data_IF_534125095642
#
_entry.id   IF_534125095642
#
_cell.length_a   1.000
_cell.length_b   1.000
_cell.length_c   1.000
_cell.angle_alpha   90.00
_cell.angle_beta   90.00
_cell.angle_gamma   90.00
#
_symmetry.space_group_name_H-M   'P 1'
#
loop_
_entity.id
_entity.type
_entity.pdbx_description
1 polymer ?
#
# COMPACT_ATOMS: atom_id res chain seq x y z
N UNK A 1 -16.52 -5.22 2.56
CA UNK A 1 -16.29 -5.48 3.78
C UNK A 1 -15.72 -3.90 4.30
N UNK A 2 -15.81 -3.08 4.52
CA UNK A 2 -15.65 -1.65 5.29
C UNK A 2 -14.42 -1.82 6.12
N UNK A 3 -13.79 -1.64 6.25
CA UNK A 3 -12.45 -1.17 7.26
C UNK A 3 -12.71 -0.89 8.71
N UNK A 4 -12.19 -1.85 9.48
CA UNK A 4 -13.01 -1.58 10.56
C UNK A 4 -11.67 -0.97 11.52
N UNK A 5 -10.63 -0.64 11.16
CA UNK A 5 -9.98 0.37 12.02
C UNK A 5 -9.18 -0.34 13.68
N UNK A 6 -9.68 -1.84 13.61
CA UNK A 6 -8.70 -2.22 14.75
C UNK A 6 -8.09 -3.81 14.49
N UNK A 7 -7.36 -3.84 13.15
CA UNK A 7 -6.53 -5.27 13.72
C UNK A 7 -5.71 -5.18 12.53
N UNK A 8 -4.45 -6.12 12.47
CA UNK A 8 -3.42 -6.41 11.57
C UNK A 8 -3.50 -7.05 10.50
N UNK A 9 -3.01 -7.36 9.80
CA UNK A 9 -2.54 -9.01 8.83
C UNK A 9 -1.16 -9.11 8.23
N UNK A 10 -0.34 -9.84 8.72
CA UNK A 10 1.08 -9.46 8.33
C UNK A 10 1.09 -10.80 7.62
N UNK A 11 1.48 -10.51 5.76
CA UNK A 11 1.70 -11.15 4.96
C UNK A 11 3.00 -11.32 4.87
N UNK A 12 3.46 -12.78 5.59
CA UNK A 12 5.07 -13.01 5.72
C UNK A 12 5.29 -13.66 4.52
N UNK A 13 6.24 -13.08 3.72
CA UNK A 13 7.13 -13.42 2.32
C UNK A 13 8.37 -13.68 2.85
N UNK A 14 8.91 -12.72 3.81
CA UNK A 14 10.55 -12.97 3.64
C UNK A 14 10.88 -12.45 5.61
N UNK A 15 9.91 -12.51 6.55
CA UNK A 15 10.31 -12.70 7.73
C UNK A 15 10.33 -11.22 8.14
N UNK A 16 10.28 -9.95 7.03
CA UNK A 16 10.80 -8.64 6.90
C UNK A 16 9.71 -7.89 8.73
N UNK A 17 8.51 -8.34 8.95
CA UNK A 17 8.02 -7.54 10.38
C UNK A 17 8.39 -8.23 11.84
N UNK A 18 8.94 -9.46 11.39
CA UNK A 18 9.71 -10.13 12.43
C UNK A 18 10.18 -9.22 13.50
N UNK A 19 11.10 -8.41 13.06
CA UNK A 19 12.00 -7.17 14.36
C UNK A 19 11.35 -5.86 14.21
N UNK A 20 10.09 -6.15 13.99
CA UNK A 20 9.19 -4.74 14.05
C UNK A 20 8.07 -5.02 15.07
N UNK A 21 8.57 -5.43 16.67
CA UNK A 21 8.02 -5.28 17.64
C UNK A 21 7.06 -4.59 18.51
N UNK A 22 7.26 -3.28 17.66
CA UNK A 22 5.90 -2.44 18.32
C UNK A 22 4.94 -2.47 17.60
N UNK A 23 4.79 -3.20 16.42
CA UNK A 23 3.58 -3.27 15.77
C UNK A 23 2.45 -4.14 16.30
N UNK A 24 3.35 -5.16 17.05
CA UNK A 24 2.89 -6.39 17.77
C UNK A 24 1.58 -6.06 18.87
N UNK A 25 1.45 -4.72 19.51
CA UNK A 25 0.98 -4.38 20.27
C UNK A 25 -0.42 -3.78 19.67
N UNK A 26 -0.69 -3.92 18.12
CA UNK A 26 -2.22 -3.88 17.58
C UNK A 26 -2.31 -5.32 17.87
N UNK A 27 -3.96 -5.65 17.65
CA UNK A 27 -4.47 -6.65 17.34
C UNK A 27 -3.66 -7.52 15.77
N UNK A 28 -3.28 -8.32 15.37
CA UNK A 28 -2.75 -8.66 14.58
C UNK A 28 -3.19 -10.81 14.22
N UNK A 29 -3.20 -10.69 13.10
CA UNK A 29 -2.61 -12.27 12.91
C UNK A 29 -1.63 -12.28 11.56
N UNK A 30 -1.21 -13.48 11.20
CA UNK A 30 -0.19 -14.05 10.50
C UNK A 30 -0.16 -14.81 9.07
N UNK A 31 -0.23 -14.38 8.17
CA UNK A 31 -0.48 -15.46 7.16
C UNK A 31 0.83 -15.63 6.47
N UNK A 32 1.16 -16.85 6.12
CA UNK A 32 3.05 -17.53 6.01
C UNK A 32 2.68 -17.66 4.52
N UNK A 33 3.51 -17.00 3.71
CA UNK A 33 4.03 -17.68 2.33
C UNK A 33 4.96 -17.70 2.20
N UNK A 34 5.69 -18.19 2.86
CA UNK A 34 7.02 -18.17 2.62
C UNK A 34 7.98 -19.57 2.15
N UNK A 35 6.53 -20.50 2.22
CA UNK A 35 6.65 -22.10 1.48
C UNK A 35 6.48 -21.72 0.22
N UNK A 36 5.96 -20.69 -0.52
CA UNK A 36 5.67 -20.44 -1.79
C UNK A 36 6.73 -19.45 -2.60
N UNK A 37 7.08 -20.67 -3.91
CA UNK A 37 8.46 -20.11 -4.90
C UNK A 37 7.59 -19.54 -5.51
N UNK A 38 8.14 -18.23 -6.49
CA UNK A 38 8.14 -17.42 -7.92
C UNK A 38 7.38 -16.42 -7.22
N UNK A 39 7.31 -15.70 -6.10
CA UNK A 39 6.56 -14.51 -5.47
C UNK A 39 7.73 -13.90 -5.85
N UNK A 40 8.67 -13.47 -6.03
CA UNK A 40 10.04 -12.32 -5.77
C UNK A 40 9.57 -11.17 -7.16
N UNK A 41 9.63 -10.18 -6.90
CA UNK A 41 9.41 -9.29 -8.14
C UNK A 41 8.32 -9.62 -9.41
N UNK A 42 8.25 -10.86 -9.44
CA UNK A 42 7.05 -11.42 -10.43
C UNK A 42 6.45 -12.78 -9.78
N UNK A 43 5.05 -12.92 -9.76
CA UNK A 43 4.57 -14.00 -9.20
C UNK A 43 4.06 -14.56 -10.69
N UNK A 44 3.98 -16.17 -10.51
CA UNK A 44 3.49 -16.70 -11.19
C UNK A 44 2.27 -17.26 -11.01
N UNK A 45 1.34 -17.92 -11.91
CA UNK A 45 -0.12 -17.99 -11.75
C UNK A 45 -0.73 -18.93 -10.36
N UNK A 46 0.31 -19.67 -10.25
CA UNK A 46 -0.01 -21.11 -9.41
C UNK A 46 -0.39 -20.50 -8.14
N UNK A 47 1.18 -19.77 -7.75
CA UNK A 47 1.41 -19.06 -6.33
C UNK A 47 0.60 -18.07 -6.07
N UNK A 48 0.54 -16.93 -7.34
CA UNK A 48 -1.31 -16.36 -7.02
C UNK A 48 -2.59 -16.30 -7.11
N UNK A 49 -2.70 -17.33 -6.96
CA UNK A 49 -3.70 -18.21 -6.74
C UNK A 49 -4.05 -19.19 -5.26
N UNK A 50 -2.75 -19.37 -4.74
CA UNK A 50 -2.70 -19.67 -3.27
C UNK A 50 -2.06 -18.75 -2.34
N UNK A 51 -1.97 -17.54 -2.79
CA UNK A 51 -2.05 -15.91 -1.91
C UNK A 51 -3.16 -15.50 -1.91
N UNK A 52 -4.32 -15.40 -2.92
CA UNK A 52 -5.25 -15.07 -3.31
C UNK A 52 -6.54 -16.25 -2.24
N UNK A 53 -6.17 -17.30 -2.21
CA UNK A 53 -7.08 -18.32 -1.66
C UNK A 53 -6.72 -18.19 0.58
N UNK A 54 -5.29 -17.85 0.86
CA UNK A 54 -4.62 -17.54 2.12
C UNK A 54 -5.80 -16.33 2.67
N UNK A 55 -5.29 -15.56 1.59
CA UNK A 55 -5.55 -13.99 2.06
C UNK A 55 -7.14 -13.69 2.11
N UNK A 56 -8.04 -14.16 1.68
CA UNK A 56 -9.13 -14.55 1.56
C UNK A 56 -9.85 -14.94 3.04
N UNK A 57 -8.99 -15.79 3.39
CA UNK A 57 -9.41 -16.61 4.59
C UNK A 57 -9.03 -15.92 5.89
N UNK A 58 -8.29 -14.31 5.95
CA UNK A 58 -8.06 -13.55 6.83
C UNK A 58 -9.25 -13.25 8.17
N UNK A 59 -8.72 -13.57 8.92
CA UNK A 59 -9.67 -13.14 10.01
C UNK A 59 -9.76 -11.69 10.54
N UNK A 60 -8.54 -10.66 10.04
CA UNK A 60 -8.70 -9.45 10.48
C UNK A 60 -9.54 -8.66 9.15
N UNK A 61 -9.81 -7.71 8.94
CA UNK A 61 -10.26 -6.62 8.36
C UNK A 61 -9.79 -5.10 8.57
N UNK A 62 -8.97 -5.18 8.89
CA UNK A 62 -8.11 -3.83 9.34
C UNK A 62 -7.43 -3.53 8.02
N UNK A 63 -5.53 -3.03 8.75
CA UNK A 63 -4.83 -2.76 7.47
C UNK A 63 -3.69 -3.77 7.20
N UNK A 64 -3.34 -4.67 6.17
CA UNK A 64 -2.28 -5.41 5.33
C UNK A 64 -1.10 -4.75 5.66
N UNK A 65 -0.10 -5.59 5.63
CA UNK A 65 1.27 -5.23 5.70
C UNK A 65 2.08 -6.14 4.34
N UNK A 66 2.06 -6.02 4.06
CA UNK A 66 2.67 -7.21 2.44
C UNK A 66 4.09 -7.46 2.59
N UNK A 67 4.87 -6.76 2.85
CA UNK A 67 6.37 -6.62 3.02
C UNK A 67 6.95 -5.95 1.94
N UNK A 68 8.37 -6.26 1.33
CA UNK A 68 9.14 -5.41 0.54
C UNK A 68 8.58 -5.05 -0.73
N UNK A 69 8.58 -3.70 -1.42
CA UNK A 69 8.41 -3.44 -2.37
C UNK A 69 8.01 -4.55 -3.84
N UNK A 70 8.51 -5.66 -3.73
CA UNK A 70 8.33 -6.77 -4.95
C UNK A 70 7.57 -7.61 -4.47
N UNK A 71 6.43 -7.11 -3.67
CA UNK A 71 5.47 -7.83 -3.00
C UNK A 71 4.44 -7.21 -3.52
N UNK A 72 4.08 -5.73 -4.02
CA UNK A 72 3.28 -4.82 -4.16
C UNK A 72 2.25 -5.54 -4.76
N UNK A 73 2.25 -6.05 -5.74
CA UNK A 73 1.27 -6.67 -6.21
C UNK A 73 0.26 -6.98 -5.51
N UNK A 74 0.32 -8.12 -4.57
CA UNK A 74 -0.63 -8.29 -3.76
C UNK A 74 -1.63 -7.71 -3.51
N UNK A 75 -1.61 -5.79 -3.47
CA UNK A 75 -2.62 -4.91 -3.61
C UNK A 75 -3.78 -5.54 -4.50
N UNK A 76 -3.20 -5.76 -5.74
CA UNK A 76 -4.33 -5.91 -6.54
C UNK A 76 -4.78 -7.23 -6.26
N UNK A 77 -4.89 -8.12 -5.26
CA UNK A 77 -5.68 -9.39 -4.70
C UNK A 77 -6.35 -8.92 -3.86
N UNK A 78 -6.19 -7.97 -2.55
CA UNK A 78 -7.05 -7.19 -1.88
C UNK A 78 -7.76 -6.50 -2.84
N UNK A 79 -7.94 -5.51 -3.62
CA UNK A 79 -8.99 -4.77 -4.40
C UNK A 79 -9.66 -6.08 -5.05
N UNK A 80 -9.92 -7.19 -5.45
CA UNK A 80 -10.77 -8.17 -6.02
C UNK A 80 -11.71 -8.48 -5.16
N UNK A 81 -11.45 -8.13 -3.78
CA UNK A 81 -12.30 -8.20 -3.07
C UNK A 81 -13.63 -7.10 -2.70
N UNK A 82 -13.35 -6.38 -3.20
CA UNK A 82 -14.24 -5.36 -3.35
C UNK A 82 -15.72 -5.28 -4.34
N UNK A 83 -16.31 -5.07 -4.04
CA UNK A 83 -17.86 -5.47 -4.54
C UNK A 83 -18.85 -3.73 -4.53
N UNK A 84 -17.99 -2.81 -4.45
CA UNK A 84 -18.61 -1.53 -4.33
C UNK A 84 -18.09 -0.47 -5.14
N UNK A 85 -18.51 0.30 -6.15
CA UNK A 85 -17.17 1.63 -6.85
C UNK A 85 -16.68 2.41 -5.94
N UNK A 86 -15.35 2.38 -6.37
CA UNK A 86 -13.82 2.88 -5.41
C UNK A 86 -13.43 3.88 -6.18
N UNK A 87 -12.46 4.21 -5.47
CA UNK A 87 -11.01 5.23 -5.74
C UNK A 87 -10.06 4.13 -5.63
N UNK A 88 -8.77 3.80 -6.10
CA UNK A 88 -7.70 3.68 -5.60
C UNK A 88 -6.80 4.69 -5.00
N UNK A 89 -6.38 5.19 -4.06
CA UNK A 89 -5.67 6.00 -3.74
C UNK A 89 -3.79 5.46 -3.28
N UNK A 90 -3.59 5.12 -4.32
CA UNK A 90 -2.20 4.84 -4.53
C UNK A 90 -0.94 5.83 -4.14
N UNK A 91 -0.13 5.96 -3.01
CA UNK A 91 1.21 6.69 -2.47
C UNK A 91 2.03 5.57 -3.04
N UNK A 92 3.11 6.13 -3.93
CA UNK A 92 3.97 4.93 -4.60
C UNK A 92 5.05 6.15 -5.27
N UNK A 93 6.40 6.33 -5.26
CA UNK A 93 7.27 6.48 -6.03
C UNK A 93 7.09 6.14 -7.71
N UNK A 94 6.59 4.86 -7.61
CA UNK A 94 6.54 4.26 -9.28
C UNK A 94 4.99 4.17 -9.34
N UNK A 95 5.02 3.82 -10.72
CA UNK A 95 3.58 4.38 -11.49
C UNK A 95 2.44 2.63 -11.27
N UNK A 96 3.55 1.46 -11.36
CA UNK A 96 3.18 0.09 -11.52
C UNK A 96 2.08 -0.13 -12.21
N UNK A 97 1.92 0.61 -13.77
CA UNK A 97 1.49 -0.05 -14.61
C UNK A 97 1.98 -0.71 -15.92
N UNK A 98 3.51 -0.91 -15.60
CA UNK A 98 3.88 -1.58 -16.44
C UNK A 98 4.17 -1.49 -17.96
N UNK A 99 4.20 -2.13 -18.85
CA UNK A 99 4.27 -2.21 -20.20
C UNK A 99 3.04 -2.31 -20.81
N UNK A 100 1.89 -3.28 -19.85
CA UNK A 100 1.02 -3.06 -20.66
C UNK A 100 0.06 -4.73 -21.27
N UNK A 101 1.53 -5.38 -21.50
CA UNK A 101 1.62 -6.53 -22.30
C UNK A 101 2.18 -7.51 -21.26
N UNK A 102 2.49 -7.11 -19.60
CA UNK A 102 3.35 -8.21 -19.27
C UNK A 102 2.30 -9.62 -19.08
N UNK A 103 3.25 -10.73 -19.21
CA UNK A 103 2.30 -12.38 -19.23
C UNK A 103 1.97 -12.68 -17.81
N UNK A 104 2.71 -12.13 -16.93
CA UNK A 104 2.73 -12.43 -15.61
C UNK A 104 2.83 -11.20 -14.89
N UNK A 105 1.84 -11.22 -13.67
CA UNK A 105 1.52 -10.07 -12.62
C UNK A 105 3.04 -9.72 -11.88
N UNK A 106 3.39 -8.60 -11.80
CA UNK A 106 4.92 -8.10 -10.83
C UNK A 106 4.39 -6.43 -9.88
N UNK A 107 5.12 -6.26 -8.94
CA UNK A 107 5.74 -5.32 -8.59
C UNK A 107 5.20 -3.97 -9.44
N UNK A 108 5.65 -4.09 -10.87
CA UNK A 108 5.75 -2.52 -11.37
C UNK A 108 4.78 -2.99 -12.55
N UNK A 109 3.63 -3.78 -12.25
CA UNK A 109 2.26 -4.14 -13.44
C UNK A 109 1.01 -4.05 -12.75
N UNK A 110 1.02 -4.18 -11.58
CA UNK A 110 -0.40 -4.57 -10.82
C UNK A 110 -1.58 -3.50 -10.99
N UNK A 111 -1.24 -2.07 -10.99
CA UNK A 111 -2.29 -1.29 -11.24
C UNK A 111 -2.31 -1.52 -12.33
N UNK A 112 -2.31 -2.05 -13.78
CA UNK A 112 -3.16 -2.09 -15.05
C UNK A 112 -3.87 -3.52 -14.67
N UNK A 113 -3.29 -4.60 -14.24
CA UNK A 113 -4.24 -5.75 -13.60
C UNK A 113 -5.62 -5.00 -13.17
N UNK A 114 -5.53 -4.01 -12.08
CA UNK A 114 -6.14 -3.85 -10.98
C UNK A 114 -7.24 -2.56 -12.18
N UNK A 115 -6.87 -1.91 -12.90
CA UNK A 115 -7.65 -0.85 -13.55
C UNK A 115 -8.79 -1.82 -14.51
N UNK A 116 -9.06 -3.07 -14.72
CA UNK A 116 -9.60 -3.96 -15.45
C UNK A 116 -10.76 -4.42 -14.18
N UNK A 117 -10.68 -3.71 -12.96
CA UNK A 117 -11.45 -4.25 -11.67
C UNK A 117 -13.03 -3.67 -12.12
N UNK A 118 -14.81 -4.15 -11.82
CA UNK A 118 -15.51 -3.64 -12.62
C UNK A 118 -15.66 -2.37 -11.78
N UNK A 119 -15.71 -2.32 -10.46
CA UNK A 119 -15.90 -1.62 -9.60
C UNK A 119 -14.51 -0.35 -9.61
N UNK A 120 -13.70 -0.34 -10.12
CA UNK A 120 -12.49 0.49 -9.72
C UNK A 120 -12.77 1.96 -10.44
N UNK A 121 -13.35 3.02 -10.62
CA UNK A 121 -13.63 4.55 -10.85
C UNK A 121 -12.58 5.08 -11.47
N UNK A 122 -11.61 4.79 -10.56
CA UNK A 122 -10.23 6.52 -10.63
C UNK A 122 -9.20 5.54 -9.55
N UNK A 123 -7.82 5.79 -9.86
CA UNK A 123 -6.31 5.89 -9.67
C UNK A 123 -6.12 7.04 -9.86
N UNK A 124 -5.81 7.39 -8.07
CA UNK A 124 -5.10 8.65 -8.00
C UNK A 124 -3.38 7.88 -7.67
N UNK A 125 -2.37 8.63 -8.06
CA UNK A 125 -1.14 8.38 -8.08
C UNK A 125 -0.74 9.34 -7.28
N UNK A 126 0.31 9.39 -6.36
CA UNK A 126 0.77 10.50 -5.35
C UNK A 126 2.02 10.30 -4.97
N UNK A 127 3.10 10.75 -5.48
CA UNK A 127 4.35 10.94 -5.40
C UNK A 127 5.63 10.76 -7.02
N UNK A 128 4.76 10.13 -7.77
CA UNK A 128 5.46 9.65 -9.15
C UNK A 128 6.07 11.30 -9.94
N UNK A 129 7.11 11.01 -10.31
CA UNK A 129 7.78 12.01 -10.61
C UNK A 129 7.24 12.36 -12.31
N UNK A 130 7.03 14.01 -12.92
CA UNK A 130 6.34 14.15 -14.15
C UNK A 130 7.32 12.87 -14.81
N UNK A 131 6.27 12.53 -16.19
CA UNK A 131 7.23 12.02 -16.62
C UNK A 131 5.84 11.57 -18.37
N UNK A 132 7.03 11.67 -19.63
CA UNK A 132 5.82 11.61 -20.83
C UNK A 132 5.69 10.24 -20.54
N UNK A 133 6.13 8.93 -19.92
CA UNK A 133 5.16 7.52 -19.71
C UNK A 133 4.25 8.20 -18.97
N UNK A 134 3.71 9.12 -18.25
CA UNK A 134 2.58 9.56 -17.82
C UNK A 134 1.17 10.18 -18.47
N UNK A 135 1.68 10.97 -19.48
CA UNK A 135 0.53 11.10 -20.65
C UNK A 135 0.44 10.39 -21.25
N UNK A 136 0.66 8.89 -21.71
CA UNK A 136 0.03 7.93 -21.90
C UNK A 136 -0.33 6.93 -21.44
N UNK A 137 -0.79 7.38 -19.68
CA UNK A 137 -1.80 6.50 -18.96
C UNK A 137 -3.16 6.45 -18.91
N UNK A 138 -4.04 5.70 -18.84
CA UNK A 138 -5.04 4.98 -19.04
C UNK A 138 -5.62 6.63 -18.29
N UNK A 139 -6.85 7.36 -18.93
CA UNK A 139 -7.87 8.23 -18.45
C UNK A 139 -8.31 7.98 -17.53
N UNK A 140 -8.76 6.95 -16.79
CA UNK A 140 -8.99 6.62 -15.38
C UNK A 140 -7.85 6.94 -14.16
N UNK A 141 -6.53 7.16 -14.89
CA UNK A 141 -5.75 7.69 -13.72
C UNK A 141 -5.22 9.04 -13.79
N UNK A 142 -4.72 9.52 -12.27
CA UNK A 142 -4.48 10.92 -12.38
C UNK A 142 -3.49 11.12 -11.50
N UNK A 143 -1.93 11.87 -11.81
CA UNK A 143 -0.89 11.33 -11.08
C UNK A 143 -0.80 12.48 -10.33
N UNK A 144 -0.22 12.95 -9.53
CA UNK A 144 0.06 13.95 -8.63
C UNK A 144 1.22 14.00 -8.33
N UNK A 145 2.55 14.56 -8.78
CA UNK A 145 3.70 14.61 -8.42
C UNK A 145 3.92 16.09 -7.13
N UNK A 146 4.61 15.76 -6.10
CA UNK A 146 5.01 17.03 -5.30
C UNK A 146 6.04 17.85 -5.37
N UNK A 147 6.70 17.79 -6.46
CA UNK A 147 7.59 18.95 -7.24
C UNK A 147 6.63 19.49 -7.68
N UNK A 148 5.55 19.32 -8.53
CA UNK A 148 4.80 19.99 -9.49
C UNK A 148 3.85 21.10 -9.03
N UNK A 149 3.08 20.09 -7.63
CA UNK A 149 2.05 20.82 -7.08
C UNK A 149 1.83 21.06 -5.38
N UNK A 150 1.66 21.75 -5.32
CA UNK A 150 1.75 22.08 -3.45
C UNK A 150 0.29 21.52 -3.29
N UNK A 151 -0.01 20.36 -2.88
CA UNK A 151 -0.99 18.92 -3.31
C UNK A 151 -1.73 19.31 -1.70
N UNK A 152 -2.82 20.15 -1.32
CA UNK A 152 -3.43 19.88 -0.28
C UNK A 152 -4.47 18.92 -0.21
N UNK A 153 -4.46 17.86 1.09
CA UNK A 153 -5.39 17.35 1.08
C UNK A 153 -6.66 17.81 0.72
N UNK A 154 -7.20 18.72 0.79
CA UNK A 154 -8.13 19.49 0.02
C UNK A 154 -8.43 19.23 -1.89
N UNK A 155 -7.48 19.24 -2.33
CA UNK A 155 -7.17 18.81 -4.00
C UNK A 155 -7.34 17.44 -4.33
N UNK A 156 -6.83 16.91 -3.21
CA UNK A 156 -7.04 14.98 -3.44
C UNK A 156 -8.35 14.58 -3.30
N UNK A 157 -9.80 15.62 -2.38
CA UNK A 157 -10.83 15.43 -2.18
C UNK A 157 -11.82 15.41 -3.63
N UNK A 158 -11.30 16.76 -4.26
CA UNK A 158 -11.78 17.47 -5.37
C UNK A 158 -12.06 16.30 -6.59
N UNK A 159 -11.04 15.60 -6.46
CA UNK A 159 -10.84 14.91 -7.94
C UNK A 159 -11.40 13.21 -7.37
N UNK A 160 -11.42 12.77 -5.96
CA UNK A 160 -12.11 11.50 -5.43
C UNK A 160 -13.94 11.94 -5.94
N UNK A 161 -14.29 11.40 -7.07
CA UNK A 161 -15.62 10.97 -7.17
C UNK A 161 -16.47 10.44 -6.41
N UNK A 162 -15.99 9.12 -6.20
CA UNK A 162 -16.25 7.98 -5.29
C UNK A 162 -16.92 8.43 -3.77
N UNK A 163 -17.41 7.69 -2.96
CA UNK A 163 -17.71 7.51 -1.51
C UNK A 163 -16.99 7.04 -0.83
N UNK A 164 -16.45 5.68 -1.93
CA UNK A 164 -15.38 4.18 -1.10
C UNK A 164 -14.22 5.02 -1.78
N UNK A 165 -13.10 4.42 -0.89
CA UNK A 165 -11.47 4.59 -1.34
C UNK A 165 -10.55 3.55 -0.63
N UNK A 166 -10.03 2.98 -1.40
CA UNK A 166 -8.94 2.13 -1.30
C UNK A 166 -7.82 2.87 -1.36
N UNK A 167 -7.04 2.54 -0.13
CA UNK A 167 -5.76 2.93 -0.05
C UNK A 167 -4.11 2.23 0.24
N UNK A 168 -3.58 2.25 -0.99
CA UNK A 168 -2.16 1.54 -1.38
C UNK A 168 -1.30 2.17 -1.08
N UNK A 169 -0.24 2.26 -0.12
CA UNK A 169 0.87 2.89 0.28
C UNK A 169 2.37 1.66 -0.06
N UNK A 170 3.21 2.35 -0.81
CA UNK A 170 4.57 2.33 -1.06
C UNK A 170 5.07 3.14 -0.10
N UNK A 171 5.96 2.78 0.84
CA UNK A 171 6.94 3.59 1.29
C UNK A 171 8.08 4.22 0.66
N UNK A 172 8.40 3.84 -0.70
CA UNK A 172 9.49 3.98 -1.39
C UNK A 172 8.97 5.40 -1.85
N UNK A 173 7.29 5.89 -1.62
CA UNK A 173 6.95 7.17 -1.92
C UNK A 173 7.68 8.29 -0.95
N UNK A 174 8.36 7.86 0.15
CA UNK A 174 8.63 8.55 1.31
C UNK A 174 10.10 8.47 0.94
N UNK A 175 10.68 10.02 1.78
CA UNK A 175 12.03 10.33 1.40
C UNK A 175 12.89 9.38 2.64
N UNK A 176 14.29 9.26 2.30
CA UNK A 176 15.40 8.75 2.94
C UNK A 176 15.35 8.52 4.66
N UNK A 177 15.04 9.78 4.63
CA UNK A 177 15.12 10.33 6.28
C UNK A 177 13.93 9.63 6.97
N UNK A 178 12.58 9.02 6.61
CA UNK A 178 11.45 8.74 7.02
C UNK A 178 11.09 7.03 6.88
N UNK A 179 11.53 6.29 5.78
CA UNK A 179 12.01 5.19 5.86
C UNK A 179 13.00 4.73 4.39
N UNK A 180 13.62 3.30 4.85
CA UNK A 180 14.49 2.71 4.08
C UNK A 180 13.65 1.60 2.92
N UNK A 181 13.73 1.57 2.00
CA UNK A 181 13.09 0.19 0.72
C UNK A 181 14.24 -0.30 -0.09
N UNK A 182 14.22 -1.23 -0.59
CA UNK A 182 14.43 -1.96 -1.42
C UNK A 182 14.59 -1.29 -3.05
N UNK A 183 13.83 -0.27 -3.33
CA UNK A 183 13.57 0.42 -4.54
C UNK A 183 14.72 1.79 -4.20
N UNK A 184 14.15 2.83 -5.42
CA UNK A 184 14.42 3.95 -5.43
C UNK A 184 13.05 4.65 -5.01
N UNK A 185 13.86 5.98 -4.31
CA UNK A 185 12.96 6.53 -3.10
C UNK A 185 12.72 8.04 -3.38
N UNK A 186 11.20 8.16 -3.40
CA UNK A 186 10.61 9.53 -3.45
C UNK A 186 11.23 10.29 -2.40
N UNK A 187 10.46 11.77 -2.29
CA UNK A 187 10.85 12.92 -1.58
C UNK A 187 9.32 13.26 -0.27
N UNK A 188 8.65 12.34 -0.74
CA UNK A 188 7.55 12.67 0.20
C UNK A 188 8.14 12.50 1.70
N UNK A 189 7.64 13.52 2.63
CA UNK A 189 7.47 13.32 4.11
C UNK A 189 6.61 12.78 4.61
N UNK A 190 6.84 11.84 5.53
CA UNK A 190 6.14 11.14 6.40
C UNK A 190 4.90 12.18 6.97
N UNK A 191 5.23 13.08 7.37
CA UNK A 191 4.08 14.07 7.91
C UNK A 191 2.66 14.44 6.91
N UNK A 192 3.13 14.53 5.38
CA UNK A 192 2.35 15.26 4.51
C UNK A 192 1.61 13.86 4.01
N UNK A 193 2.02 12.23 4.23
CA UNK A 193 1.01 11.31 4.14
C UNK A 193 0.45 10.48 5.32
N UNK A 194 0.66 11.26 6.65
CA UNK A 194 -0.26 10.78 7.60
C UNK A 194 -1.48 12.16 7.81
N UNK A 195 -0.93 13.07 7.17
CA UNK A 195 -1.76 14.56 6.99
C UNK A 195 -2.80 14.10 5.81
N UNK A 196 -2.73 13.54 4.24
CA UNK A 196 -3.20 12.64 3.64
C UNK A 196 -4.29 11.66 4.21
N UNK A 197 -3.67 10.44 4.79
CA UNK A 197 -4.39 9.79 5.66
C UNK A 197 -5.64 10.39 6.39
N UNK A 198 -5.01 10.99 7.46
CA UNK A 198 -6.33 11.07 8.45
C UNK A 198 -7.61 12.12 7.13
N UNK A 199 -7.45 12.70 6.38
CA UNK A 199 -7.84 13.42 5.60
C UNK A 199 -8.97 12.46 4.98
N UNK A 200 -8.24 11.47 4.55
CA UNK A 200 -9.05 10.04 3.90
C UNK A 200 -9.88 9.44 4.61
N UNK A 201 -9.63 9.22 5.81
CA UNK A 201 -9.94 8.72 6.92
C UNK A 201 -10.99 9.75 7.74
N UNK A 202 -11.03 10.91 7.09
CA UNK A 202 -12.85 11.99 7.74
C UNK A 202 -13.56 12.49 7.23
N UNK A 203 -13.16 11.71 5.62
CA UNK A 203 -14.09 12.57 4.66
C UNK A 203 -14.67 11.39 3.69
N UNK A 204 -13.87 9.89 3.89
CA UNK A 204 -14.27 9.22 2.73
C UNK A 204 -14.35 7.67 3.24
N UNK A 205 -15.16 6.90 2.98
CA UNK A 205 -15.54 5.75 3.56
C UNK A 205 -14.24 5.03 3.04
N UNK A 206 -13.39 4.53 3.40
CA UNK A 206 -12.17 3.75 3.57
C UNK A 206 -12.63 2.52 3.81
N UNK A 207 -12.47 1.31 2.58
CA UNK A 207 -12.80 0.09 2.56
C UNK A 207 -11.62 -0.66 2.88
N UNK A 208 -10.20 -0.20 2.25
CA UNK A 208 -9.26 -1.57 3.01
C UNK A 208 -8.01 -0.04 2.92
N UNK A 209 -6.64 -0.81 3.58
CA UNK A 209 -5.52 -0.16 3.16
C UNK A 209 -4.45 -1.32 3.50
N UNK A 210 -3.74 -0.94 2.63
CA UNK A 210 -2.46 -2.03 2.57
C UNK A 210 -0.97 -0.80 2.95
N UNK A 211 -0.24 -1.41 2.91
CA UNK A 211 1.32 -0.95 3.15
C UNK A 211 2.51 -1.89 2.66
N UNK A 212 3.11 -1.53 1.68
CA UNK A 212 4.65 -2.15 1.28
C UNK A 212 5.75 -1.30 1.33
N UNK A 213 6.83 -1.49 0.77
CA UNK A 213 7.62 -0.86 0.70
C UNK A 213 9.06 -1.09 2.16
N UNK A 214 8.94 -2.20 2.31
CA UNK A 214 10.22 -2.96 3.33
C UNK A 214 11.69 -2.96 2.78
N UNK A 215 12.70 -2.94 3.54
CA UNK A 215 14.03 -3.65 3.48
C UNK A 215 14.13 -4.81 3.62
N UNK A 216 14.67 -5.50 2.90
CA UNK A 216 14.12 -7.15 2.72
C UNK A 216 15.32 -7.86 3.71
N UNK A 217 16.29 -7.00 3.85
CA UNK A 217 17.55 -7.53 4.81
C UNK A 217 17.45 -7.25 6.32
N UNK A 218 16.33 -6.26 6.81
CA UNK A 218 15.81 -6.01 8.23
C UNK A 218 16.12 -6.59 9.36
N UNK A 219 15.66 -7.78 8.99
CA UNK A 219 15.09 -9.09 9.97
C UNK A 219 15.91 -9.84 10.15
N UNK A 220 17.27 -10.13 8.79
CA UNK A 220 18.24 -11.30 8.85
C UNK A 220 19.40 -10.85 9.34
N UNK A 221 19.87 -9.34 8.54
CA UNK A 221 21.07 -8.84 9.39
C UNK A 221 20.88 -7.75 10.32
N UNK A 222 20.40 -8.25 11.80
CA UNK A 222 20.31 -7.12 12.66
C UNK A 222 21.04 -6.63 13.48
N UNK A 223 22.99 -7.20 13.25
CA UNK A 223 23.69 -6.06 14.11
C UNK A 223 24.46 -5.13 12.60
N UNK A 224 24.06 -5.54 11.02
CA UNK A 224 24.85 -4.86 10.00
C UNK A 224 23.72 -2.95 10.30
N UNK A 225 24.55 -1.79 10.00
CA UNK A 225 24.60 -0.72 10.15
C UNK A 225 22.77 -0.43 9.49
N UNK A 226 22.72 -0.38 8.21
CA UNK A 226 22.23 -0.21 7.36
C UNK A 226 20.99 -1.07 7.78
N UNK A 227 20.63 -2.44 8.07
CA UNK A 227 19.51 -3.07 8.32
C UNK A 227 19.03 -2.62 9.59
N UNK A 228 19.76 -1.76 10.80
CA UNK A 228 18.89 -1.49 11.82
C UNK A 228 18.69 0.20 11.84
N UNK A 229 18.52 0.45 10.93
CA UNK A 229 18.52 1.87 10.53
C UNK A 229 17.30 1.67 10.01
N UNK A 230 17.10 1.12 9.12
CA UNK A 230 15.89 0.53 7.79
C UNK A 230 15.09 0.22 8.73
N UNK A 231 15.18 -0.95 9.95
CA UNK A 231 14.21 -1.54 11.06
C UNK A 231 13.79 -0.22 11.73
N UNK A 232 14.56 0.42 12.04
CA UNK A 232 14.44 1.21 12.73
C UNK A 232 13.21 2.69 12.22
N UNK A 233 13.41 2.81 11.12
CA UNK A 233 13.03 3.85 10.41
C UNK A 233 11.50 3.57 10.00
N UNK A 234 11.09 2.43 9.30
CA UNK A 234 10.43 1.41 8.90
C UNK A 234 8.94 1.49 10.26
N UNK A 235 9.39 0.51 10.89
CA UNK A 235 8.88 0.23 12.35
C UNK A 235 8.20 1.91 12.48
N UNK A 236 9.34 2.94 12.39
CA UNK A 236 8.48 3.91 13.11
C UNK A 236 7.37 4.63 12.09
N UNK A 237 7.64 4.48 10.59
CA UNK A 237 6.97 4.94 9.88
C UNK A 237 5.74 3.86 10.16
N UNK A 238 5.68 2.76 10.06
CA UNK A 238 4.23 1.56 10.11
C UNK A 238 3.92 2.04 11.07
N UNK A 239 4.26 2.38 12.29
CA UNK A 239 3.64 2.38 13.46
C UNK A 239 2.74 3.65 13.48
N UNK A 240 3.65 4.83 12.95
CA UNK A 240 2.51 6.21 12.91
C UNK A 240 1.25 6.12 11.48
N UNK A 241 1.66 5.30 10.43
CA UNK A 241 0.68 4.96 10.16
C UNK A 241 -0.52 4.37 10.25
N UNK A 242 -0.04 3.21 10.87
CA UNK A 242 -1.38 2.32 11.52
C UNK A 242 -2.12 3.17 13.03
N UNK A 243 -1.41 4.14 13.61
CA UNK A 243 -1.97 4.67 14.82
C UNK A 243 -2.82 5.52 14.07
N UNK A 244 -2.55 6.48 13.08
CA UNK A 244 -3.54 7.38 11.96
C UNK A 244 -4.55 6.49 11.72
N UNK A 245 -4.17 5.22 10.96
CA UNK A 245 -5.45 4.62 10.60
C UNK A 245 -6.55 4.41 11.51
N UNK A 246 -5.99 3.75 12.72
CA UNK A 246 -7.09 3.18 13.48
C UNK A 246 -7.33 4.06 14.59
N UNK A 247 -6.91 5.32 15.26
CA UNK A 247 -7.58 6.87 15.26
C UNK A 247 -8.51 6.98 14.87
N UNK A 248 -8.62 7.68 13.46
CA UNK A 248 -9.46 8.08 12.77
C UNK A 248 -10.80 7.14 11.83
N UNK A 249 -10.33 5.82 11.77
CA UNK A 249 -11.35 4.84 11.25
C UNK A 249 -12.05 4.87 12.39
N UNK A 250 -11.84 4.98 13.72
CA UNK A 250 -13.03 4.19 14.87
C UNK A 250 -13.76 5.82 14.80
N UNK A 251 -13.38 7.00 14.69
CA UNK A 251 -13.99 8.32 14.57
C UNK A 251 -15.42 8.21 13.88
N UNK A 252 -15.43 7.55 12.86
CA UNK A 252 -16.58 7.69 11.69
C UNK A 252 -17.52 6.93 12.26
N UNK A 253 -18.89 8.18 12.31
CA UNK A 253 -20.34 7.59 12.87
C UNK A 253 -20.67 6.75 11.72
N UNK A 254 -21.20 5.78 12.38
CA UNK A 254 -21.35 4.82 10.69
C UNK A 254 -23.06 5.75 10.58
N UNK A 255 -23.29 5.71 9.38
CA UNK A 255 -24.36 6.35 8.57
C UNK A 255 -25.55 6.18 9.42
N UNK A 256 -26.41 6.78 10.14
CA UNK A 256 -28.04 6.75 10.36
C UNK A 256 -28.67 5.86 9.48
#
# INVERSE_FOLDING_TARGET
>A
MSFQGNGVTFLNFDYTYASQKQLFRFPHEWIDFTDLAHTNLYCEPESLHEIERRIRLRKQKGAVFIGNGNYHYVSYLLIQEIKEPFTLVLFDHHTDVGTGDDPVISCGSWVSYALNHPYLKKVIMIGPKPSQQHLRLSPNITVFSLDRYNISPSMLFSVISTHSVYISIDKDALRRDDAVTNWDQGTMPLSFLLDCLRHLLLYKKVIGVDVCGEYPQASIDVFNPVCREANRKNEHANRLIIETCFHYASTHPLPA
#
